data_IF_944386839918
#
_entry.id   IF_944386839918
#
_cell.length_a   1.000
_cell.length_b   1.000
_cell.length_c   1.000
_cell.angle_alpha   90.00
_cell.angle_beta   90.00
_cell.angle_gamma   90.00
#
_symmetry.space_group_name_H-M   'P 1'
#
loop_
_entity.id
_entity.type
_entity.pdbx_description
1 polymer ?
#
# COMPACT_ATOMS: atom_id res chain seq x y z
N UNK A 1 -10.18 36.20 7.08
CA UNK A 1 -9.57 35.14 7.74
C UNK A 1 -9.56 34.21 7.72
N UNK A 2 -8.39 33.12 6.44
CA UNK A 2 -8.44 32.23 6.17
C UNK A 2 -7.50 31.30 7.44
N UNK A 3 -7.91 30.49 8.25
CA UNK A 3 -7.18 29.62 8.56
C UNK A 3 -6.77 28.71 8.18
N UNK A 4 -5.49 28.20 7.65
CA UNK A 4 -4.94 27.39 6.97
C UNK A 4 -4.62 26.12 7.56
N UNK A 5 -4.62 24.78 7.24
CA UNK A 5 -4.97 23.23 7.77
C UNK A 5 -3.32 22.63 8.27
N UNK A 6 -2.65 23.32 8.96
CA UNK A 6 -1.52 22.51 9.98
C UNK A 6 -1.81 21.68 10.59
N UNK A 7 -3.20 21.45 11.54
CA UNK A 7 -3.52 20.35 12.07
C UNK A 7 -3.27 19.09 12.38
N UNK A 8 -3.85 18.88 10.28
CA UNK A 8 -3.89 17.34 10.15
C UNK A 8 -2.70 16.74 9.68
N UNK A 9 -1.71 17.58 9.63
CA UNK A 9 0.00 17.37 9.37
C UNK A 9 0.14 16.77 10.87
N UNK A 10 0.10 17.47 11.73
CA UNK A 10 0.64 16.82 13.33
C UNK A 10 0.11 15.81 13.58
N UNK A 11 -1.16 15.70 13.31
CA UNK A 11 -1.85 13.90 13.51
C UNK A 11 -1.29 13.22 13.01
N UNK A 12 -0.50 13.24 11.79
CA UNK A 12 -0.33 12.06 10.65
C UNK A 12 1.41 11.94 11.14
N UNK A 13 1.80 13.08 11.77
CA UNK A 13 2.95 12.54 12.19
C UNK A 13 3.36 11.79 13.99
N UNK A 14 1.97 12.22 14.48
CA UNK A 14 1.70 11.88 15.63
C UNK A 14 1.49 10.54 15.82
N UNK A 15 0.75 10.01 15.03
CA UNK A 15 0.48 8.07 14.68
C UNK A 15 1.48 7.74 13.80
N UNK A 16 2.51 8.10 13.52
CA UNK A 16 3.87 7.38 13.16
C UNK A 16 4.28 7.54 13.87
N UNK A 17 4.66 8.44 15.32
CA UNK A 17 5.65 8.32 16.05
C UNK A 17 4.99 7.43 17.65
N UNK A 18 3.67 7.29 17.40
CA UNK A 18 3.26 6.32 18.34
C UNK A 18 3.54 4.79 17.92
N UNK A 19 3.35 4.45 16.47
CA UNK A 19 3.42 3.67 16.13
C UNK A 19 4.94 2.97 16.03
N UNK A 20 5.87 4.02 16.48
CA UNK A 20 6.91 4.16 16.22
C UNK A 20 7.79 3.39 17.77
N UNK A 21 7.08 3.77 18.66
CA UNK A 21 7.13 3.61 19.96
C UNK A 21 6.82 2.13 20.14
N UNK A 22 5.67 2.02 20.24
CA UNK A 22 5.41 -0.05 20.25
C UNK A 22 6.12 -0.65 19.36
N UNK A 23 6.82 -0.45 18.30
CA UNK A 23 7.80 -0.88 17.54
C UNK A 23 8.83 -1.58 18.62
N UNK A 24 9.56 -0.54 19.13
CA UNK A 24 10.70 -0.89 20.01
C UNK A 24 10.48 -1.53 21.48
N UNK A 25 9.26 -1.95 21.70
CA UNK A 25 9.05 -2.29 23.41
C UNK A 25 8.87 -4.30 23.50
N UNK A 26 8.87 -4.86 22.32
CA UNK A 26 8.50 -6.65 22.13
C UNK A 26 9.66 -6.88 21.50
N UNK A 27 10.72 -6.26 21.20
CA UNK A 27 11.70 -6.86 20.42
C UNK A 27 12.97 -7.85 21.12
N UNK A 28 12.24 -8.35 22.24
CA UNK A 28 13.13 -9.29 22.88
C UNK A 28 13.33 -10.76 22.79
N UNK A 29 12.14 -11.30 22.19
CA UNK A 29 11.85 -12.29 22.01
C UNK A 29 11.90 -12.58 20.62
N UNK A 30 12.73 -11.88 20.23
CA UNK A 30 12.66 -11.98 18.28
C UNK A 30 13.78 -12.47 18.17
N UNK A 31 14.91 -12.69 19.16
CA UNK A 31 16.12 -13.27 19.36
C UNK A 31 16.36 -14.26 18.97
N UNK A 32 15.28 -15.75 18.68
CA UNK A 32 15.42 -17.34 18.79
C UNK A 32 15.22 -18.06 17.46
N UNK A 33 15.14 -17.67 16.64
CA UNK A 33 14.34 -18.22 15.22
C UNK A 33 15.42 -17.87 13.72
N UNK A 34 16.54 -17.41 14.32
CA UNK A 34 17.61 -17.38 12.75
C UNK A 34 17.28 -18.24 12.31
N UNK A 35 16.46 -19.22 11.75
CA UNK A 35 16.36 -20.29 11.06
C UNK A 35 17.68 -20.26 9.48
N UNK A 36 17.85 -21.40 9.55
CA UNK A 36 18.86 -21.82 8.68
C UNK A 36 19.19 -21.06 7.24
N UNK A 37 20.20 -20.68 6.64
CA UNK A 37 20.91 -20.10 5.57
C UNK A 37 20.50 -20.86 4.51
N UNK A 38 19.01 -20.55 3.72
CA UNK A 38 18.27 -21.19 2.87
C UNK A 38 16.76 -20.89 2.79
N UNK A 39 16.61 -20.92 3.84
CA UNK A 39 15.05 -21.27 4.32
C UNK A 39 14.19 -20.15 4.13
N UNK A 40 14.51 -18.71 4.12
CA UNK A 40 13.79 -17.66 3.72
C UNK A 40 14.05 -17.50 1.80
N UNK A 41 14.97 -18.06 1.43
CA UNK A 41 15.13 -18.32 -0.09
C UNK A 41 13.60 -19.48 -0.53
N UNK A 42 13.55 -20.72 0.27
CA UNK A 42 12.69 -21.43 -0.57
C UNK A 42 11.01 -21.16 -0.05
N UNK A 43 11.21 -20.79 1.61
CA UNK A 43 9.34 -21.05 1.91
C UNK A 43 9.75 -19.51 2.87
N UNK A 44 9.71 -18.55 2.05
CA UNK A 44 9.40 -17.03 2.88
C UNK A 44 8.01 -16.97 4.09
N UNK A 45 8.03 -16.72 4.97
CA UNK A 45 7.10 -16.35 6.00
C UNK A 45 7.11 -15.02 5.97
N UNK A 46 5.74 -14.80 6.45
CA UNK A 46 5.30 -13.14 6.72
C UNK A 46 6.50 -12.22 7.68
N UNK A 47 7.10 -13.09 8.63
CA UNK A 47 7.83 -12.71 9.17
C UNK A 47 9.25 -12.14 8.37
N UNK A 48 9.55 -13.29 7.30
CA UNK A 48 10.72 -12.66 6.52
C UNK A 48 10.72 -11.61 6.22
N UNK A 49 9.27 -11.35 5.30
CA UNK A 49 8.63 -10.02 4.74
C UNK A 49 8.56 -8.62 5.89
N UNK A 50 8.05 -9.05 7.04
CA UNK A 50 8.23 -8.04 8.01
C UNK A 50 10.17 -7.69 8.23
N UNK A 51 10.91 -8.43 8.29
CA UNK A 51 12.42 -7.93 8.06
C UNK A 51 12.95 -7.98 7.04
N UNK A 52 12.40 -7.64 6.09
CA UNK A 52 12.68 -7.20 4.34
C UNK A 52 12.63 -6.35 4.21
N UNK A 53 11.20 -5.34 4.76
CA UNK A 53 10.88 -4.49 5.01
C UNK A 53 11.68 -3.42 6.02
N UNK A 54 11.99 -3.84 7.02
CA UNK A 54 13.08 -2.96 7.64
C UNK A 54 14.24 -2.66 6.82
N UNK A 55 14.67 -3.66 6.28
CA UNK A 55 16.09 -3.43 5.41
C UNK A 55 15.75 -2.73 4.64
N UNK A 56 14.56 -2.62 3.74
CA UNK A 56 14.37 -1.75 2.64
C UNK A 56 13.90 -0.39 3.21
N UNK A 57 13.68 -0.36 4.61
CA UNK A 57 13.29 1.24 4.75
C UNK A 57 14.79 1.67 4.92
N UNK A 58 15.56 1.54 5.77
CA UNK A 58 17.14 1.49 6.05
C UNK A 58 17.76 1.87 4.36
N UNK A 59 17.56 1.13 3.66
CA UNK A 59 18.23 1.43 2.27
C UNK A 59 17.76 2.44 1.58
N UNK A 60 16.19 3.02 1.52
CA UNK A 60 15.61 3.39 1.03
C UNK A 60 15.72 5.14 2.03
N UNK A 61 15.66 5.14 3.22
CA UNK A 61 15.76 6.24 3.80
C UNK A 61 17.46 6.84 3.16
N UNK A 62 18.52 6.32 3.43
CA UNK A 62 19.44 7.05 2.98
C UNK A 62 19.68 6.78 1.50
N UNK A 63 18.77 6.46 0.57
CA UNK A 63 18.71 7.05 -0.74
C UNK A 63 18.26 7.99 -1.01
N UNK A 64 16.75 8.18 -0.76
CA UNK A 64 16.17 9.18 -0.52
C UNK A 64 17.18 10.58 0.35
N UNK A 65 17.47 10.54 1.10
CA UNK A 65 18.24 11.68 1.58
C UNK A 65 19.67 12.23 0.49
N UNK A 66 20.15 10.53 0.07
CA UNK A 66 21.38 11.38 -0.71
C UNK A 66 21.08 11.50 -2.14
N UNK A 67 19.33 11.01 -2.25
CA UNK A 67 19.07 11.70 -4.10
C UNK A 67 19.21 13.25 -3.70
N UNK A 68 18.45 13.74 -2.70
CA UNK A 68 17.74 15.01 -1.88
C UNK A 68 19.44 15.83 -1.87
N UNK A 69 20.52 15.59 -1.46
CA UNK A 69 21.10 16.10 -1.19
C UNK A 69 22.04 16.00 -2.25
N UNK A 70 22.02 15.11 -3.53
CA UNK A 70 22.93 15.22 -4.67
C UNK A 70 22.36 15.89 -5.47
N UNK A 71 20.98 16.03 -5.22
CA UNK A 71 19.96 17.41 -6.37
C UNK A 71 20.75 18.50 -5.77
N UNK A 72 20.39 19.10 -4.83
CA UNK A 72 20.97 20.47 -4.16
C UNK A 72 22.50 20.57 -4.80
N UNK A 73 23.09 19.75 -5.11
CA UNK A 73 24.35 20.24 -5.27
C UNK A 73 24.52 20.15 -6.79
N UNK A 74 23.80 19.09 -7.93
CA UNK A 74 24.18 18.59 -8.76
C UNK A 74 23.00 19.39 -9.79
N UNK A 75 21.81 19.59 -9.72
CA UNK A 75 20.82 20.65 -9.62
C UNK A 75 19.95 19.66 -10.78
N UNK A 76 20.65 18.07 -11.03
CA UNK A 76 20.15 16.91 -11.60
C UNK A 76 18.23 16.47 -11.17
N UNK A 77 17.43 17.25 -12.41
CA UNK A 77 16.37 16.89 -12.22
C UNK A 77 15.82 15.26 -11.87
N UNK A 78 16.60 14.22 -12.54
CA UNK A 78 17.01 12.98 -12.27
C UNK A 78 16.96 12.25 -11.08
N UNK A 79 18.20 12.97 -10.44
CA UNK A 79 18.79 12.80 -9.27
C UNK A 79 17.59 13.12 -8.22
N UNK A 80 16.75 14.22 -8.28
CA UNK A 80 15.53 14.50 -7.72
C UNK A 80 14.44 13.44 -7.63
N UNK A 81 14.56 13.20 -9.09
CA UNK A 81 13.13 12.01 -9.12
C UNK A 81 13.75 10.95 -8.46
N UNK A 82 14.51 10.65 -8.39
CA UNK A 82 15.94 9.52 -7.39
C UNK A 82 15.12 9.00 -6.08
N UNK A 83 15.75 10.80 -5.37
CA UNK A 83 15.05 11.19 -4.38
C UNK A 83 13.73 11.08 -3.75
N UNK A 84 12.64 11.26 -4.87
CA UNK A 84 11.18 11.61 -4.32
C UNK A 84 10.85 9.95 -4.51
N UNK A 85 11.16 8.91 -5.17
CA UNK A 85 10.77 7.54 -5.57
C UNK A 85 11.51 6.80 -4.51
N UNK A 86 12.45 7.13 -3.77
CA UNK A 86 13.12 6.67 -2.74
C UNK A 86 12.34 6.63 -1.03
N UNK A 87 11.47 8.10 -1.50
CA UNK A 87 10.71 7.84 -0.70
C UNK A 87 8.98 7.79 -0.47
N UNK A 88 8.44 7.90 -1.53
CA UNK A 88 7.60 6.47 -2.00
C UNK A 88 7.90 5.06 -1.78
N UNK A 89 9.14 4.62 -2.20
CA UNK A 89 9.47 3.60 -1.66
C UNK A 89 9.34 2.93 -0.07
N UNK A 90 9.86 3.84 0.62
CA UNK A 90 10.10 4.12 1.68
C UNK A 90 8.76 4.03 2.52
N UNK A 91 8.00 5.01 2.07
CA UNK A 91 6.54 4.81 2.67
C UNK A 91 5.80 3.73 2.14
N UNK A 92 5.74 2.72 1.02
CA UNK A 92 5.22 1.50 1.10
C UNK A 92 5.94 0.32 1.89
N UNK A 93 7.44 0.90 1.73
CA UNK A 93 7.96 -0.12 3.31
C UNK A 93 7.37 -0.66 4.53
N UNK A 94 7.21 0.78 4.51
CA UNK A 94 6.09 1.55 5.71
C UNK A 94 4.82 0.50 5.76
N UNK A 95 3.96 0.94 5.32
CA UNK A 95 2.96 0.14 4.95
C UNK A 95 2.35 -1.06 5.22
N UNK A 96 3.40 -1.64 4.11
CA UNK A 96 4.20 -3.42 3.99
C UNK A 96 4.16 -3.94 5.79
N UNK A 97 5.12 -3.08 6.53
CA UNK A 97 4.96 -3.43 7.87
C UNK A 97 4.10 -3.42 8.65
N UNK A 98 3.27 -2.06 8.50
CA UNK A 98 1.72 -2.37 9.32
C UNK A 98 0.91 -3.24 8.69
N UNK A 99 0.81 -3.80 7.58
CA UNK A 99 0.73 -4.78 7.28
C UNK A 99 0.65 -6.30 7.77
N UNK A 100 2.27 -6.67 7.59
CA UNK A 100 2.70 -7.93 8.82
C UNK A 100 2.52 -7.24 10.30
N UNK A 101 2.57 -6.40 10.42
CA UNK A 101 2.31 -6.17 11.90
C UNK A 101 1.40 -6.73 12.59
N UNK A 102 1.67 -8.17 13.25
CA UNK A 102 0.18 -8.77 13.85
C UNK A 102 0.85 -8.58 15.62
N UNK A 103 0.13 -7.99 16.18
CA UNK A 103 0.64 -8.21 17.79
C UNK A 103 0.27 -9.70 18.36
N UNK A 104 -1.03 -10.44 17.96
CA UNK A 104 -1.75 -11.30 18.95
C UNK A 104 -2.31 -12.69 17.98
N UNK A 105 -2.14 -13.71 17.82
CA UNK A 105 -1.93 -15.07 16.68
C UNK A 105 -3.20 -15.55 16.15
N UNK A 106 -3.25 -15.92 15.34
CA UNK A 106 -4.38 -16.27 13.99
C UNK A 106 -5.47 -16.86 14.82
N UNK A 107 -6.39 -16.01 14.38
CA UNK A 107 -8.25 -16.69 14.44
C UNK A 107 -8.63 -16.32 13.07
N UNK A 108 -9.80 -16.79 12.59
CA UNK A 108 -10.24 -16.78 11.45
C UNK A 108 -11.42 -15.51 11.13
N UNK A 109 -11.59 -14.75 12.25
CA UNK A 109 -11.67 -13.38 12.02
C UNK A 109 -10.95 -12.29 11.63
N UNK A 110 -9.38 -12.76 12.08
CA UNK A 110 -8.09 -12.16 11.35
C UNK A 110 -7.91 -12.25 9.97
N UNK A 111 -8.64 -13.61 9.12
CA UNK A 111 -8.70 -13.51 7.79
C UNK A 111 -9.02 -12.46 6.94
N UNK A 112 -10.33 -12.24 7.20
CA UNK A 112 -11.25 -10.82 6.67
C UNK A 112 -10.53 -9.86 6.80
N UNK A 113 -9.95 -9.43 8.37
CA UNK A 113 -9.35 -8.14 8.45
C UNK A 113 -7.82 -8.09 7.38
N UNK A 114 -7.07 -9.13 7.54
CA UNK A 114 -6.20 -9.12 7.07
C UNK A 114 -6.23 -9.49 5.43
N UNK A 115 -7.06 -9.19 5.02
CA UNK A 115 -7.79 -8.94 3.34
C UNK A 115 -8.16 -7.53 3.05
N UNK A 116 -8.64 -6.87 4.44
CA UNK A 116 -9.07 -5.52 4.10
C UNK A 116 -7.99 -4.45 4.67
N UNK A 117 -7.02 -4.84 5.32
CA UNK A 117 -5.58 -4.48 5.61
C UNK A 117 -4.75 -4.48 4.04
N UNK A 118 -5.20 -5.33 3.91
CA UNK A 118 -3.97 -5.92 2.34
C UNK A 118 -4.31 -5.10 1.35
N UNK A 119 -6.15 -4.69 1.03
CA UNK A 119 -6.52 -3.86 0.02
C UNK A 119 -6.58 -2.65 -0.02
N UNK A 120 -6.21 -2.00 1.41
CA UNK A 120 -6.14 -0.43 2.18
C UNK A 120 -4.66 -0.17 1.84
N UNK A 121 -3.38 -1.27 2.10
CA UNK A 121 -2.17 -0.96 1.95
C UNK A 121 -2.25 -1.02 0.55
N UNK A 122 -2.38 -1.81 -0.48
CA UNK A 122 -2.42 -2.22 -1.80
C UNK A 122 -2.70 -0.48 -2.33
N UNK A 123 -3.79 0.25 -1.62
CA UNK A 123 -4.46 1.45 -2.49
C UNK A 123 -3.43 2.30 -1.78
N UNK A 124 -3.15 2.75 -0.59
CA UNK A 124 -2.42 3.91 -0.18
C UNK A 124 -1.10 3.73 -0.96
N UNK A 125 -0.34 2.77 -1.48
CA UNK A 125 0.70 2.64 -2.36
C UNK A 125 0.52 3.61 -3.58
N UNK A 126 -0.65 2.62 -3.96
CA UNK A 126 -1.05 3.57 -5.67
C UNK A 126 -1.18 5.04 -5.29
N UNK A 127 -2.07 5.37 -4.58
CA UNK A 127 -2.48 6.50 -4.22
C UNK A 127 -0.60 7.59 -4.43
N UNK A 128 -0.15 7.41 -3.48
CA UNK A 128 1.59 7.83 -3.14
C UNK A 128 2.41 7.95 -4.53
N UNK A 129 2.10 6.65 -5.54
CA UNK A 129 2.94 6.44 -6.38
C UNK A 129 2.18 7.97 -7.70
N UNK A 130 1.00 7.80 -7.74
CA UNK A 130 0.17 8.75 -8.16
C UNK A 130 0.87 10.10 -7.88
N UNK A 131 0.17 10.52 -7.04
CA UNK A 131 0.86 11.70 -6.29
C UNK A 131 2.12 12.29 -6.78
N UNK A 132 3.01 11.39 -5.97
CA UNK A 132 4.42 11.71 -6.90
C UNK A 132 4.67 11.37 -7.67
N UNK A 133 4.33 11.23 -8.53
CA UNK A 133 4.58 10.98 -10.58
C UNK A 133 4.00 12.16 -10.71
N UNK A 134 3.11 12.84 -10.44
CA UNK A 134 2.37 13.72 -10.97
C UNK A 134 3.04 15.12 -10.68
N UNK A 135 4.30 14.87 -9.38
CA UNK A 135 5.26 15.98 -8.64
C UNK A 135 6.52 15.56 -9.50
N UNK A 136 6.67 14.99 -10.09
CA UNK A 136 7.76 14.84 -10.84
C UNK A 136 7.55 15.09 -12.17
N UNK A 137 6.55 14.85 -13.03
CA UNK A 137 6.01 15.30 -14.21
C UNK A 137 6.09 16.53 -13.80
N UNK A 138 5.93 17.57 -12.94
CA UNK A 138 5.70 18.87 -13.19
C UNK A 138 7.05 19.71 -12.80
N UNK A 139 8.06 18.82 -11.91
CA UNK A 139 9.24 19.36 -12.23
C UNK A 139 10.39 19.32 -12.95
N UNK A 140 10.20 17.75 -13.66
CA UNK A 140 10.34 17.62 -15.36
C UNK A 140 10.10 18.44 -16.13
N UNK A 141 8.96 19.27 -16.06
CA UNK A 141 8.57 20.00 -17.44
C UNK A 141 9.69 21.61 -16.64
N UNK A 142 9.33 21.93 -15.20
CA UNK A 142 10.28 23.13 -15.51
C UNK A 142 11.91 22.90 -15.82
N UNK A 143 11.77 21.89 -15.46
CA UNK A 143 13.46 21.76 -15.78
C UNK A 143 13.92 21.81 -17.32
N UNK A 144 13.09 20.48 -17.88
CA UNK A 144 13.17 20.78 -19.64
C UNK A 144 13.40 22.50 -19.94
N UNK A 145 12.47 23.26 -19.74
CA UNK A 145 12.59 24.71 -20.12
C UNK A 145 13.76 25.57 -19.33
N UNK A 146 14.73 24.89 -18.28
CA UNK A 146 15.79 25.99 -18.24
C UNK A 146 17.04 24.90 -18.92
N UNK A 147 18.42 25.81 -19.50
CA UNK A 147 19.62 25.01 -19.86
C UNK A 147 20.14 24.85 -18.50
N UNK A 148 20.90 23.57 -18.16
CA UNK A 148 21.79 23.22 -17.36
C UNK A 148 22.85 23.21 -17.41
N UNK A 149 23.66 23.78 -16.40
CA UNK A 149 25.24 23.82 -16.25
C UNK A 149 25.54 23.21 -15.80
N UNK A 150 26.78 23.14 -15.65
CA UNK A 150 28.15 22.11 -15.66
C UNK A 150 27.72 20.71 -14.26
N UNK A 151 27.47 19.71 -14.51
CA UNK A 151 26.86 18.49 -13.47
C UNK A 151 28.20 17.88 -12.91
N UNK A 152 28.06 17.55 -11.69
CA UNK A 152 29.18 16.31 -11.15
C UNK A 152 28.97 15.34 -11.92
N UNK A 153 29.51 14.87 -12.79
CA UNK A 153 29.30 13.14 -13.72
C UNK A 153 29.68 12.36 -12.39
N UNK A 154 31.13 12.57 -11.97
CA UNK A 154 31.69 11.31 -10.77
C UNK A 154 30.46 11.02 -9.66
N UNK A 155 29.87 12.17 -8.50
CA UNK A 155 29.01 12.10 -7.78
C UNK A 155 27.94 10.94 -8.65
N UNK A 156 27.42 11.63 -9.99
CA UNK A 156 26.37 10.84 -10.18
C UNK A 156 26.25 9.46 -11.03
N UNK A 157 27.50 9.06 -10.94
CA UNK A 157 27.95 7.24 -11.78
C UNK A 157 28.26 6.75 -10.18
N UNK A 158 28.69 7.42 -9.31
CA UNK A 158 28.90 6.19 -7.76
C UNK A 158 27.56 5.99 -7.64
N UNK A 159 26.52 7.74 -7.37
CA UNK A 159 25.13 6.86 -6.54
C UNK A 159 24.54 5.81 -7.02
N UNK A 160 24.20 6.34 -8.88
CA UNK A 160 23.96 5.33 -9.56
C UNK A 160 23.97 3.94 -9.20
N UNK A 161 25.28 3.67 -9.40
CA UNK A 161 25.73 2.52 -9.46
C UNK A 161 25.57 1.90 -8.86
N UNK A 162 25.77 2.20 -7.33
CA UNK A 162 25.50 1.71 -5.44
C UNK A 162 23.70 1.13 -5.76
N UNK A 163 22.59 2.31 -6.20
CA UNK A 163 21.68 1.93 -6.10
C UNK A 163 21.25 1.12 -6.97
N UNK A 164 21.70 0.70 -7.97
CA UNK A 164 21.00 -0.29 -9.06
C UNK A 164 21.07 -1.70 -8.37
N UNK A 165 22.65 -1.70 -7.66
CA UNK A 165 22.71 -3.03 -7.07
C UNK A 165 22.07 -3.17 -5.65
N UNK A 166 21.60 -2.09 -5.13
CA UNK A 166 21.08 -2.39 -4.05
C UNK A 166 19.42 -2.64 -4.11
N UNK A 167 18.75 -1.70 -4.93
CA UNK A 167 17.48 -1.38 -5.73
C UNK A 167 17.28 -2.68 -6.25
N UNK A 168 17.92 -3.26 -7.18
CA UNK A 168 17.85 -4.14 -8.09
C UNK A 168 17.98 -5.48 -7.12
N UNK A 169 18.84 -5.77 -6.14
CA UNK A 169 18.52 -7.19 -5.07
C UNK A 169 17.39 -6.99 -4.10
N UNK A 170 16.58 -5.65 -3.88
CA UNK A 170 15.50 -5.42 -3.48
C UNK A 170 14.40 -5.55 -3.93
N UNK A 171 14.39 -5.54 -4.91
CA UNK A 171 13.20 -5.62 -6.48
C UNK A 171 12.77 -7.13 -6.18
N UNK A 172 14.53 -7.90 -6.88
CA UNK A 172 14.40 -9.15 -6.49
C UNK A 172 14.19 -10.28 -5.93
N UNK A 173 14.39 -9.46 -4.29
CA UNK A 173 13.67 -10.49 -3.39
C UNK A 173 12.28 -9.92 -2.85
N UNK A 174 11.92 -8.67 -3.17
CA UNK A 174 10.21 -8.39 -2.91
C UNK A 174 9.24 -9.35 -4.11
N UNK A 175 9.85 -9.78 -5.09
CA UNK A 175 8.71 -9.77 -6.16
C UNK A 175 8.59 -11.19 -5.85
N UNK A 176 9.64 -11.98 -5.49
CA UNK A 176 9.73 -13.33 -4.97
C UNK A 176 8.83 -13.48 -3.42
N UNK A 177 9.02 -12.74 -3.02
CA UNK A 177 8.04 -12.90 -1.45
C UNK A 177 6.70 -12.79 -1.90
N UNK A 178 6.65 -11.70 -3.03
CA UNK A 178 5.16 -11.26 -3.18
C UNK A 178 4.66 -12.51 -3.66
N UNK A 179 5.19 -13.32 -4.52
CA UNK A 179 4.23 -14.15 -5.62
C UNK A 179 4.27 -15.52 -3.98
N UNK A 180 5.19 -15.42 -3.26
CA UNK A 180 5.17 -16.40 -2.48
C UNK A 180 4.10 -16.45 -1.52
N UNK A 181 3.78 -15.61 -0.88
CA UNK A 181 2.70 -14.74 0.06
C UNK A 181 1.42 -14.20 -0.51
N UNK A 182 1.91 -14.73 -1.65
CA UNK A 182 0.79 -14.19 -2.49
C UNK A 182 -0.22 -12.45 -1.55
N UNK A 183 0.86 -11.62 -1.61
CA UNK A 183 0.45 -10.71 -1.20
C UNK A 183 0.79 -9.17 -2.44
N UNK A 184 -0.87 -8.58 -2.84
CA UNK A 184 -0.62 -7.38 -3.55
C UNK A 184 0.00 -6.11 -2.76
N UNK A 185 0.27 -5.78 -1.63
CA UNK A 185 0.45 -4.84 -1.56
C UNK A 185 2.34 -5.27 -1.47
N UNK A 186 2.78 -6.20 -1.36
CA UNK A 186 4.14 -6.74 -1.06
C UNK A 186 4.64 -6.38 -2.69
N UNK A 187 3.81 -6.84 -3.39
CA UNK A 187 3.82 -7.17 -5.32
C UNK A 187 4.15 -5.46 -5.24
N UNK A 188 3.25 -4.28 -5.03
CA UNK A 188 3.18 -2.61 -5.23
C UNK A 188 4.70 -2.35 -5.16
N UNK A 189 5.13 -2.55 -3.83
CA UNK A 189 6.09 -2.59 -2.95
C UNK A 189 7.86 -2.53 -3.88
N UNK A 190 7.36 -4.07 -4.65
CA UNK A 190 8.61 -4.43 -5.15
C UNK A 190 8.53 -3.69 -6.60
N UNK A 191 7.43 -3.22 -6.87
CA UNK A 191 6.83 -2.25 -8.23
C UNK A 191 8.12 -0.78 -7.98
N UNK A 192 8.07 -0.49 -6.53
CA UNK A 192 8.77 1.06 -6.55
C UNK A 192 9.84 0.80 -6.37
N UNK A 193 10.54 -0.14 -5.62
CA UNK A 193 12.00 -0.48 -5.95
C UNK A 193 12.45 -0.72 -7.19
N UNK A 194 11.28 -1.43 -7.70
CA UNK A 194 12.31 -2.16 -9.58
C UNK A 194 11.75 -0.02 -10.28
N UNK A 195 11.22 0.88 -9.72
CA UNK A 195 11.05 1.97 -10.56
C UNK A 195 12.63 2.63 -9.92
N UNK A 196 12.93 2.82 -8.72
CA UNK A 196 14.19 3.27 -8.16
C UNK A 196 15.28 2.71 -8.95
N UNK A 197 15.25 1.66 -9.02
CA UNK A 197 16.30 0.74 -10.11
C UNK A 197 16.43 1.03 -11.38
N UNK A 198 15.21 1.41 -11.87
CA UNK A 198 15.20 1.55 -13.66
C UNK A 198 15.80 3.56 -13.46
N UNK A 199 15.62 4.21 -12.35
CA UNK A 199 15.29 5.45 -12.48
C UNK A 199 17.23 5.80 -12.02
N UNK A 200 17.87 4.54 -11.33
CA UNK A 200 19.44 4.65 -10.93
C UNK A 200 19.84 4.47 -12.40
N UNK A 201 19.63 3.23 -12.87
CA UNK A 201 20.02 2.84 -14.29
C UNK A 201 19.75 3.81 -15.77
N UNK A 202 18.90 4.54 -15.84
CA UNK A 202 19.04 5.60 -16.71
C UNK A 202 19.70 6.59 -15.91
N UNK A 203 20.01 7.21 -14.64
CA UNK A 203 21.15 8.27 -14.19
C UNK A 203 22.22 7.53 -14.66
N UNK A 204 22.84 6.64 -14.33
CA UNK A 204 23.80 5.81 -14.75
C UNK A 204 24.30 5.87 -16.20
N UNK A 205 23.18 5.63 -17.10
CA UNK A 205 23.17 5.99 -18.84
C UNK A 205 23.29 6.93 -19.37
N UNK A 206 22.79 8.27 -18.73
CA UNK A 206 23.05 9.58 -18.79
C UNK A 206 24.11 10.34 -18.73
N UNK A 207 24.54 9.89 -17.60
CA UNK A 207 25.71 10.00 -16.91
C UNK A 207 26.87 9.81 -17.94
N UNK A 208 26.83 8.57 -17.79
CA UNK A 208 27.90 7.87 -19.42
C UNK A 208 27.83 8.22 -20.88
N UNK A 209 26.52 8.95 -21.27
CA UNK A 209 26.46 9.62 -22.32
C UNK A 209 27.15 11.02 -22.22
N UNK A 210 26.70 11.63 -21.19
CA UNK A 210 27.23 13.42 -21.28
C UNK A 210 28.73 13.44 -20.99
N UNK A 211 29.11 12.36 -20.58
CA UNK A 211 30.85 11.91 -20.32
C UNK A 211 31.18 12.43 -21.56
N UNK A 212 31.10 11.83 -23.06
CA UNK A 212 30.81 11.35 -24.27
C UNK A 212 30.71 12.59 -25.19
N UNK A 213 29.60 13.31 -24.75
CA UNK A 213 28.49 14.38 -25.61
C UNK A 213 27.88 15.09 -24.56
N UNK A 214 29.08 16.28 -24.09
CA UNK A 214 28.24 17.39 -23.24
C UNK A 214 26.85 18.37 -23.72
N UNK A 215 26.62 17.99 -24.81
CA UNK A 215 24.91 18.54 -25.09
C UNK A 215 24.32 17.74 -25.27
N UNK A 216 23.81 16.79 -24.32
CA UNK A 216 23.09 15.76 -23.90
C UNK A 216 22.20 15.86 -22.95
N UNK A 217 22.57 16.98 -21.87
CA UNK A 217 21.84 17.13 -20.70
C UNK A 217 20.14 16.90 -20.92
N UNK A 218 19.55 17.40 -22.34
CA UNK A 218 18.45 17.01 -22.10
C UNK A 218 17.78 15.80 -21.86
N UNK A 219 18.50 14.48 -21.61
CA UNK A 219 18.10 13.55 -21.47
C UNK A 219 17.67 13.04 -19.86
N UNK A 220 18.42 14.51 -18.89
CA UNK A 220 17.29 13.64 -17.76
C UNK A 220 16.33 14.41 -17.14
N UNK A 221 16.03 15.34 -17.79
CA UNK A 221 14.55 15.77 -17.96
C UNK A 221 13.49 14.75 -18.97
N UNK A 222 14.40 14.51 -19.83
CA UNK A 222 12.90 13.08 -21.02
C UNK A 222 12.99 12.21 -19.96
N UNK A 223 13.77 11.17 -19.37
CA UNK A 223 13.31 10.56 -18.52
C UNK A 223 12.80 10.23 -17.65
N UNK A 224 12.87 11.62 -16.84
CA UNK A 224 11.99 12.38 -15.63
C UNK A 224 10.38 12.27 -15.96
N UNK A 225 10.33 13.00 -17.30
CA UNK A 225 9.08 13.19 -17.92
C UNK A 225 8.26 11.69 -17.46
N UNK A 226 9.18 10.17 -18.33
CA UNK A 226 8.72 9.25 -18.87
C UNK A 226 8.19 8.18 -17.62
N UNK A 227 9.34 8.47 -16.67
CA UNK A 227 8.65 8.18 -15.51
C UNK A 227 7.88 8.73 -14.64
N UNK A 228 7.25 9.82 -14.78
CA UNK A 228 6.49 10.56 -13.90
C UNK A 228 5.48 10.19 -14.71
N UNK A 229 5.13 10.42 -15.84
CA UNK A 229 3.96 9.56 -17.19
C UNK A 229 3.61 8.24 -16.55
N UNK A 230 4.46 7.35 -16.30
CA UNK A 230 4.20 5.85 -15.94
C UNK A 230 3.93 5.53 -14.41
N UNK A 231 4.26 6.59 -13.62
CA UNK A 231 3.63 6.54 -12.27
C UNK A 231 2.20 6.94 -11.78
N UNK A 232 2.09 8.17 -12.71
CA UNK A 232 0.39 8.81 -12.73
C UNK A 232 0.06 7.97 -13.41
N UNK A 233 -0.16 7.11 -14.48
CA UNK A 233 -0.91 6.26 -15.38
C UNK A 233 -1.12 5.07 -14.18
N UNK A 234 0.18 4.27 -13.79
CA UNK A 234 -0.43 3.28 -12.73
C UNK A 234 -1.04 3.55 -11.59
N UNK A 235 -0.61 4.74 -10.82
CA UNK A 235 -1.29 5.00 -9.54
C UNK A 235 -2.52 5.39 -9.94
N UNK A 236 -2.54 6.22 -10.96
CA UNK A 236 -4.31 6.67 -10.93
C UNK A 236 -5.39 5.62 -11.67
N UNK A 237 -4.54 4.68 -12.75
CA UNK A 237 -4.97 3.87 -13.29
C UNK A 237 -6.14 2.86 -12.16
N UNK A 238 -5.18 2.17 -10.94
CA UNK A 238 -5.84 1.55 -9.91
C UNK A 238 -6.98 2.29 -8.99
N UNK A 239 -6.90 3.86 -9.10
CA UNK A 239 -7.92 4.72 -7.96
C UNK A 239 -9.01 4.44 -8.88
N UNK A 240 -9.02 4.92 -10.36
CA UNK A 240 -10.20 5.19 -11.32
C UNK A 240 -11.08 3.55 -11.39
N UNK A 241 -10.24 2.61 -11.41
CA UNK A 241 -11.00 1.12 -11.25
C UNK A 241 -11.43 1.26 -9.87
N UNK A 242 -10.97 1.66 -8.56
CA UNK A 242 -11.99 1.16 -7.31
C UNK A 242 -12.98 2.22 -7.55
N UNK A 243 -12.82 3.40 -8.10
CA UNK A 243 -13.64 4.47 -8.37
C UNK A 243 -15.27 3.83 -9.09
N UNK A 244 -15.02 3.91 -10.16
CA UNK A 244 -15.91 3.13 -11.16
C UNK A 244 -16.54 1.88 -10.29
N UNK A 245 -16.03 0.82 -9.58
CA UNK A 245 -16.78 0.33 -8.86
C UNK A 245 -17.51 0.54 -7.67
N UNK A 246 -17.28 2.06 -7.42
CA UNK A 246 -18.28 2.97 -5.98
C UNK A 246 -17.04 2.65 -5.24
N UNK A 247 -16.41 1.76 -4.82
CA UNK A 247 -15.71 1.78 -3.21
C UNK A 247 -15.56 3.08 -2.76
N UNK A 248 -15.82 3.64 -1.19
CA UNK A 248 -15.63 5.01 -0.72
C UNK A 248 -14.49 4.93 -0.59
N UNK A 249 -12.86 5.53 -1.23
CA UNK A 249 -11.88 5.32 -0.74
C UNK A 249 -11.75 6.32 0.05
N UNK A 250 -12.30 7.73 -0.37
CA UNK A 250 -12.09 9.18 0.28
C UNK A 250 -13.23 9.02 1.13
N UNK A 251 -13.84 8.30 1.93
CA UNK A 251 -14.34 7.97 2.89
C UNK A 251 -13.64 7.65 4.45
N UNK A 252 -13.50 8.45 5.80
CA UNK A 252 -12.57 7.98 6.41
C UNK A 252 -13.23 6.75 7.10
N UNK A 253 -14.20 6.31 7.19
CA UNK A 253 -14.99 5.38 7.38
C UNK A 253 -14.28 3.75 6.98
N UNK A 254 -14.18 4.16 5.54
CA UNK A 254 -13.37 3.26 4.97
C UNK A 254 -11.78 2.76 5.40
N UNK A 255 -10.83 3.79 6.10
CA UNK A 255 -9.82 3.23 6.47
C UNK A 255 -9.67 3.09 8.02
N UNK A 256 -11.27 3.52 8.69
CA UNK A 256 -11.21 3.19 10.08
C UNK A 256 -12.26 2.15 10.55
N UNK A 257 -11.84 1.00 11.26
CA UNK A 257 -12.67 -0.15 11.40
C UNK A 257 -13.45 0.70 12.96
N UNK A 258 -14.45 0.80 13.38
CA UNK A 258 -15.05 1.42 14.31
C UNK A 258 -14.74 -0.25 15.28
N UNK A 259 -14.07 0.16 16.31
CA UNK A 259 -13.69 -1.29 17.47
C UNK A 259 -14.91 -1.59 17.83
N UNK A 260 -15.68 -2.40 17.54
CA UNK A 260 -16.81 -2.97 18.18
C UNK A 260 -16.55 -3.49 19.42
N UNK A 261 -16.69 -2.85 20.50
CA UNK A 261 -17.12 -3.35 22.20
C UNK A 261 -17.34 -4.87 22.04
N UNK A 262 -16.42 -5.84 22.38
CA UNK A 262 -16.84 -7.13 23.14
C UNK A 262 -17.29 -6.88 24.62
N UNK A 263 -18.38 -7.21 24.74
CA UNK A 263 -18.91 -7.07 26.14
C UNK A 263 -19.60 -6.05 27.00
N UNK A 264 -21.02 -5.96 26.58
CA UNK A 264 -22.08 -5.76 27.32
C UNK A 264 -23.17 -5.20 26.52
N UNK A 265 -24.22 -6.38 26.91
CA UNK A 265 -25.67 -6.42 26.80
C UNK A 265 -26.24 -8.11 26.87
N UNK A 266 -25.61 -8.29 27.94
CA UNK A 266 -26.34 -9.55 28.62
C UNK A 266 -26.98 -9.15 29.56
N UNK A 267 -28.27 -9.08 29.49
CA UNK A 267 -29.10 -8.29 31.00
C UNK A 267 -29.44 -7.53 31.65
N UNK A 268 -31.08 -6.67 31.34
CA UNK A 268 -31.34 -6.17 32.50
C UNK A 268 -31.61 -4.73 32.15
N UNK A 269 -32.58 -3.78 31.79
CA UNK A 269 -33.69 -3.65 32.67
C UNK A 269 -35.13 -3.00 32.19
N UNK A 270 -36.37 -3.39 31.97
CA UNK A 270 -37.53 -2.84 31.62
C UNK A 270 -37.66 -1.06 32.36
N UNK A 271 -38.15 -0.34 31.79
CA UNK A 271 -39.14 -0.09 31.89
C UNK A 271 -39.56 1.45 31.74
N UNK A 272 -40.86 2.20 31.41
CA UNK A 272 -41.54 3.60 30.86
C UNK A 272 -41.62 3.41 29.51
N UNK A 273 -42.98 3.25 28.76
CA UNK A 273 -44.33 3.73 29.70
C UNK A 273 -45.37 3.58 29.03
N UNK A 274 -46.96 2.79 29.36
CA UNK A 274 -48.09 2.87 28.91
C UNK A 274 -48.33 4.35 29.11
N UNK A 275 -49.21 4.29 28.08
CA UNK A 275 -50.88 4.82 28.20
C UNK A 275 -51.84 4.54 26.95
N UNK A 276 -52.87 3.75 27.22
CA UNK A 276 -54.32 3.58 27.04
C UNK A 276 -55.29 3.43 25.52
N UNK A 277 -55.31 1.99 25.38
CA UNK A 277 -57.00 2.23 24.93
C UNK A 277 -57.62 2.33 23.86
N UNK A 278 -58.18 2.03 23.33
CA UNK A 278 -59.26 1.78 22.43
C UNK A 278 -59.63 0.21 21.85
N UNK A 279 -60.50 -0.98 22.08
CA UNK A 279 -61.18 -1.90 21.12
C UNK A 279 -61.72 -1.68 20.39
N UNK A 280 -61.18 -2.41 19.17
CA UNK A 280 -62.63 -2.54 18.11
C UNK A 280 -62.18 -3.65 17.14
N UNK A 281 -62.71 -4.41 17.02
CA UNK A 281 -62.85 -6.05 16.40
C UNK A 281 -62.67 -5.87 14.95
N UNK A 282 -61.85 -7.23 14.52
CA UNK A 282 -62.25 -8.26 13.63
C UNK A 282 -61.27 -7.93 12.07
N UNK A 283 -61.21 -8.58 10.86
CA UNK A 283 -61.23 -10.54 11.25
C UNK A 283 -60.17 -10.82 10.67
N UNK A 284 -59.21 -11.93 10.39
CA UNK A 284 -57.97 -12.92 10.04
C UNK A 284 -57.83 -13.68 8.57
N UNK A 285 -57.04 -13.45 8.48
CA UNK A 285 -56.35 -14.11 6.92
C UNK A 285 -55.17 -13.58 6.47
N UNK A 286 -54.25 -14.22 6.35
CA UNK A 286 -53.12 -15.21 5.33
C UNK A 286 -51.93 -15.25 5.45
N UNK A 287 -51.83 -16.97 6.42
CA UNK A 287 -50.51 -17.29 6.23
C UNK A 287 -50.33 -18.66 6.67
N UNK A 288 -51.34 -19.72 6.07
CA UNK A 288 -51.45 -21.01 6.32
C UNK A 288 -51.74 -21.28 4.76
N UNK A 289 -51.58 -20.67 3.18
CA UNK A 289 -51.62 -21.26 2.08
C UNK A 289 -50.67 -21.82 1.69
N UNK A 290 -49.70 -20.69 1.94
CA UNK A 290 -48.41 -20.88 1.03
C UNK A 290 -47.08 -22.35 1.61
N UNK A 291 -47.00 -22.54 2.98
CA UNK A 291 -46.76 -23.97 3.57
C UNK A 291 -47.11 -25.38 2.76
N UNK A 292 -48.37 -25.15 2.94
CA UNK A 292 -48.88 -26.55 2.36
C UNK A 292 -48.71 -27.33 0.98
N UNK A 293 -48.25 -26.11 -0.05
CA UNK A 293 -48.31 -26.25 -1.56
C UNK A 293 -47.13 -26.34 -1.72
N UNK A 294 -45.93 -26.11 -0.46
CA UNK A 294 -44.04 -26.58 -0.99
C UNK A 294 -44.07 -28.53 0.11
N UNK A 295 -45.11 -28.75 0.54
CA UNK A 295 -45.25 -29.64 1.18
C UNK A 295 -45.39 -31.24 0.17
N UNK A 296 -46.49 -30.43 -0.72
CA UNK A 296 -46.80 -31.08 -1.59
C UNK A 296 -45.78 -31.80 -2.91
N UNK A 297 -45.49 -30.50 -3.38
CA UNK A 297 -44.60 -30.60 -4.81
C UNK A 297 -43.56 -31.25 -4.44
N UNK A 298 -43.02 -31.49 -3.02
CA UNK A 298 -41.89 -32.46 -2.82
C UNK A 298 -41.92 -33.98 -2.50
N UNK A 299 -43.59 -34.39 -2.20
CA UNK A 299 -43.75 -35.70 -2.20
C UNK A 299 -44.07 -36.58 -3.77
N UNK A 300 -44.48 -35.63 -5.00
CA UNK A 300 -44.48 -36.20 -6.11
C UNK A 300 -43.44 -35.96 -7.07
N UNK A 301 -42.37 -35.81 -6.28
CA UNK A 301 -41.04 -35.19 -7.36
C UNK A 301 -40.16 -36.45 -6.61
N UNK A 302 -40.05 -36.97 -5.63
CA UNK A 302 -39.67 -38.52 -4.68
C UNK A 302 -40.52 -39.58 -5.65
N UNK A 303 -41.57 -39.75 -5.93
CA UNK A 303 -42.49 -40.61 -6.29
C UNK A 303 -41.71 -40.90 -7.93
N UNK A 304 -41.75 -40.01 -8.92
CA UNK A 304 -41.40 -39.98 -10.51
C UNK A 304 -39.81 -40.80 -9.95
N UNK A 305 -38.73 -40.43 -8.76
CA UNK A 305 -37.36 -41.02 -9.39
C UNK A 305 -37.44 -42.39 -8.71
N UNK A 306 -38.66 -42.85 -8.21
CA UNK A 306 -38.73 -44.12 -7.89
C UNK A 306 -38.74 -44.98 -9.00
N UNK A 307 -39.68 -44.69 -10.10
CA UNK A 307 -40.22 -45.35 -11.36
C UNK A 307 -38.83 -45.52 -12.45
N UNK A 308 -37.67 -44.60 -12.47
CA UNK A 308 -36.93 -45.03 -13.39
C UNK A 308 -35.35 -45.60 -12.64
N UNK A 309 -35.75 -46.28 -12.02
CA UNK A 309 -34.46 -46.62 -11.65
C UNK A 309 -34.74 -48.05 -11.42
#
# INVERSE_FOLDING_TARGET
HYELPWKSLQYHSIVQLQLFKGIFKDNAALRYQMAFPGRWWHEPTPQDAFWLSWVSLLFTIIAAVGGLVGFGKTDSTLLLAFGLENVVDFTSSVIVLWRFYCPHGCDEAKMAKLKKREERASVAISLVIGILGTFIFCVAIFDFLQNDDETDLMLLFVISFVSIIVFGGLTFVKFKYAKELDSPSLYKDGICSLIGTSLSASLLLTTAIVEEHPRAGYLDPVVSLLVGITSIVYGFKVILALLADGVPIFHPGWWYEKKQAEGEDAGNTAEYQKDDDKEQELPPNTTTAKEKEETKNRKDVKDIERELV
#
